data_IF_307953907363
#
_entry.id   IF_307953907363
#
_cell.length_a   1.000
_cell.length_b   1.000
_cell.length_c   1.000
_cell.angle_alpha   90.00
_cell.angle_beta   90.00
_cell.angle_gamma   90.00
#
_symmetry.space_group_name_H-M   'P 1'
#
loop_
_entity.id
_entity.type
_entity.pdbx_description
1 polymer ?
#
# COMPACT_ATOMS: atom_id res chain seq x y z
N UNK A 1 -4.75 -3.39 3.40
CA UNK A 1 -3.52 -3.08 2.27
C UNK A 1 -2.92 -3.88 2.12
N UNK A 2 -2.12 -3.81 0.93
CA UNK A 2 -1.44 -5.23 1.14
C UNK A 2 0.10 -4.14 0.49
N UNK A 3 0.87 -4.87 0.98
CA UNK A 3 2.60 -4.46 0.71
C UNK A 3 3.27 -5.31 0.71
N UNK A 4 4.36 -5.19 -0.43
CA UNK A 4 5.75 -6.05 -0.13
C UNK A 4 7.33 -5.22 0.21
N UNK A 5 7.43 -6.61 0.57
CA UNK A 5 9.11 -6.18 1.06
C UNK A 5 9.97 -6.87 0.55
N UNK A 6 11.39 -6.45 -0.06
CA UNK A 6 12.54 -6.77 -0.76
C UNK A 6 13.27 -6.30 0.18
N UNK A 7 14.48 -6.84 0.90
CA UNK A 7 16.04 -6.44 1.36
C UNK A 7 17.05 -7.25 0.28
N UNK A 8 17.93 -6.63 -0.05
CA UNK A 8 18.72 -7.37 -0.67
C UNK A 8 20.32 -6.92 -0.21
N UNK A 9 20.84 -8.21 0.57
CA UNK A 9 22.51 -8.20 1.31
C UNK A 9 22.64 -8.05 -0.10
N UNK A 10 24.16 -6.96 -0.08
CA UNK A 10 25.18 -6.76 -0.96
C UNK A 10 26.77 -7.21 -0.54
N UNK A 11 27.47 -7.98 -1.11
CA UNK A 11 29.15 -7.78 -0.97
C UNK A 11 28.57 -9.17 -0.06
N UNK A 12 27.98 -10.32 0.13
CA UNK A 12 27.69 -11.07 0.61
C UNK A 12 27.46 -10.80 2.07
N UNK A 13 26.86 -10.01 2.67
CA UNK A 13 26.04 -9.81 3.75
C UNK A 13 24.35 -10.14 3.97
N UNK A 14 24.70 -11.05 5.44
CA UNK A 14 23.27 -11.46 5.60
C UNK A 14 22.71 -11.26 7.17
N UNK A 15 22.29 -10.96 6.59
CA UNK A 15 20.83 -10.40 7.51
C UNK A 15 19.70 -11.81 8.60
N UNK A 16 19.05 -11.00 9.77
CA UNK A 16 18.01 -12.13 10.31
C UNK A 16 16.97 -11.36 9.93
N UNK A 17 15.50 -12.11 9.78
CA UNK A 17 14.31 -12.07 9.83
C UNK A 17 14.05 -11.63 10.91
N UNK A 18 14.67 -12.11 11.89
CA UNK A 18 14.12 -11.96 13.46
C UNK A 18 14.70 -10.19 13.88
N UNK A 19 15.39 -9.38 13.38
CA UNK A 19 15.71 -8.14 13.67
C UNK A 19 15.20 -7.17 12.41
N UNK A 20 13.90 -7.81 11.87
CA UNK A 20 13.40 -6.79 10.94
C UNK A 20 12.38 -6.31 11.97
N UNK A 21 12.19 -5.10 11.53
CA UNK A 21 10.47 -4.34 12.13
C UNK A 21 10.42 -3.59 11.13
N UNK A 22 9.21 -3.21 11.08
CA UNK A 22 8.80 -2.17 10.44
C UNK A 22 7.03 -1.11 10.90
N UNK A 23 7.21 -0.45 10.80
CA UNK A 23 6.07 1.10 11.39
C UNK A 23 5.31 2.09 10.27
N UNK A 24 4.24 1.75 10.16
CA UNK A 24 3.77 2.73 8.86
C UNK A 24 2.35 3.48 9.72
N UNK A 25 2.57 5.27 9.60
CA UNK A 25 1.67 5.80 9.99
C UNK A 25 0.84 6.60 9.14
N UNK A 26 0.03 7.00 8.85
CA UNK A 26 -0.62 7.83 7.99
C UNK A 26 -1.07 9.11 8.66
N UNK A 27 -1.36 10.27 8.38
CA UNK A 27 -0.77 11.75 8.03
C UNK A 27 -2.23 12.27 8.79
N UNK A 28 -3.75 11.52 9.39
CA UNK A 28 -4.80 11.54 9.50
C UNK A 28 -4.87 11.26 11.33
N UNK A 29 -5.59 11.98 11.74
CA UNK A 29 -5.78 12.16 12.89
C UNK A 29 -5.47 11.20 13.54
N UNK A 30 -6.37 9.87 13.30
CA UNK A 30 -6.00 8.41 14.13
C UNK A 30 -5.90 7.46 13.72
N UNK A 31 -4.74 7.65 12.53
CA UNK A 31 -3.59 6.87 12.04
C UNK A 31 -4.46 6.02 11.16
N UNK A 32 -5.30 5.56 10.82
CA UNK A 32 -6.50 5.22 10.23
C UNK A 32 -5.29 3.81 9.29
N UNK A 33 -4.67 4.15 8.68
CA UNK A 33 -4.03 3.11 7.69
C UNK A 33 -2.47 2.90 8.71
N UNK A 34 -2.45 3.24 9.88
CA UNK A 34 -0.85 2.43 10.72
C UNK A 34 -0.92 1.46 11.05
N UNK A 35 0.16 1.23 10.52
CA UNK A 35 0.34 -1.02 10.89
C UNK A 35 1.77 -1.01 11.10
N UNK A 36 2.06 -2.17 11.95
CA UNK A 36 3.04 -2.37 12.22
C UNK A 36 3.70 -3.74 13.21
N UNK A 37 4.70 -3.85 13.12
CA UNK A 37 5.38 -5.56 13.64
C UNK A 37 7.01 -4.98 14.53
N UNK A 38 7.11 -5.91 15.52
CA UNK A 38 8.40 -5.63 15.92
C UNK A 38 9.48 -6.64 15.45
N UNK A 39 10.54 -6.33 15.69
CA UNK A 39 11.68 -7.02 15.72
C UNK A 39 11.35 -8.79 16.40
N UNK A 40 11.52 -9.70 15.45
CA UNK A 40 11.40 -11.33 16.18
C UNK A 40 9.40 -11.93 15.62
N UNK A 41 8.86 -10.61 15.26
CA UNK A 41 7.20 -11.00 15.07
C UNK A 41 6.85 -12.18 13.93
N UNK A 42 7.81 -12.60 13.10
CA UNK A 42 7.59 -13.13 12.01
C UNK A 42 9.15 -14.05 11.31
N UNK A 43 8.81 -14.89 10.96
CA UNK A 43 9.36 -16.20 10.77
C UNK A 43 9.58 -16.77 9.11
N UNK A 44 9.86 -18.10 8.61
CA UNK A 44 9.15 -17.96 7.11
C UNK A 44 8.40 -19.24 6.85
N UNK A 45 7.97 -19.67 7.91
CA UNK A 45 6.81 -20.79 8.52
C UNK A 45 5.62 -20.69 7.71
N UNK A 46 5.16 -19.02 7.84
CA UNK A 46 3.23 -19.10 7.38
C UNK A 46 3.51 -18.79 5.47
N UNK A 47 4.92 -18.74 4.95
CA UNK A 47 4.65 -18.68 3.64
C UNK A 47 4.77 -17.01 2.96
N UNK A 48 4.35 -16.29 4.11
CA UNK A 48 4.46 -14.40 4.22
C UNK A 48 5.62 -14.33 3.61
N UNK A 49 6.91 -15.08 3.99
CA UNK A 49 8.67 -14.41 4.05
C UNK A 49 8.84 -15.66 3.58
N UNK A 50 10.22 -15.28 2.74
CA UNK A 50 10.85 -16.29 2.01
C UNK A 50 12.43 -15.66 2.19
N UNK A 51 13.08 -16.81 2.85
CA UNK A 51 14.93 -16.02 2.72
C UNK A 51 15.44 -16.56 1.70
N UNK A 52 16.82 -16.33 1.01
CA UNK A 52 17.33 -16.61 -0.21
C UNK A 52 18.49 -16.31 0.51
N UNK A 53 19.45 -17.44 0.25
CA UNK A 53 20.95 -17.74 0.16
C UNK A 53 21.78 -17.70 -1.27
N UNK A 54 22.66 -16.92 -1.55
CA UNK A 54 23.00 -16.53 -2.82
C UNK A 54 23.76 -17.78 -3.38
N UNK A 55 23.72 -18.59 -2.63
CA UNK A 55 24.88 -19.94 -3.19
C UNK A 55 26.05 -19.70 -3.32
N UNK A 56 26.85 -20.06 -3.88
CA UNK A 56 28.55 -20.29 -4.30
C UNK A 56 29.03 -18.75 -4.73
N UNK A 57 28.30 -18.72 -5.44
CA UNK A 57 28.89 -17.30 -6.66
C UNK A 57 28.49 -15.88 -5.90
N UNK A 58 27.18 -15.68 -4.66
CA UNK A 58 27.27 -15.19 -4.07
C UNK A 58 26.67 -13.73 -4.69
N UNK A 59 26.03 -14.19 -5.79
CA UNK A 59 25.04 -13.55 -6.52
C UNK A 59 23.37 -13.44 -6.29
N UNK A 60 22.63 -12.35 -6.09
CA UNK A 60 21.09 -12.96 -6.41
C UNK A 60 20.76 -13.68 -7.93
N UNK A 61 20.33 -14.97 -7.70
CA UNK A 61 19.79 -15.55 -9.00
C UNK A 61 21.06 -16.33 -9.12
N UNK A 62 20.70 -16.46 -11.05
CA UNK A 62 22.39 -17.64 -11.14
C UNK A 62 21.82 -18.90 -11.11
N UNK A 63 20.74 -19.36 -10.39
CA UNK A 63 20.61 -21.33 -10.16
C UNK A 63 21.44 -21.53 -9.08
N UNK A 64 21.99 -21.23 -8.29
CA UNK A 64 22.69 -21.59 -7.32
C UNK A 64 21.98 -21.44 -6.06
N UNK A 65 21.02 -20.04 -6.00
CA UNK A 65 19.72 -19.60 -4.83
C UNK A 65 19.20 -20.82 -4.45
N UNK A 66 19.38 -20.90 -2.75
CA UNK A 66 18.34 -21.90 -2.20
C UNK A 66 17.29 -20.63 -1.52
N UNK A 67 16.17 -21.12 -1.55
CA UNK A 67 15.24 -20.47 -0.95
C UNK A 67 15.12 -21.34 0.54
N UNK A 68 14.77 -20.60 1.77
CA UNK A 68 14.52 -20.71 2.49
C UNK A 68 12.87 -20.56 3.23
N UNK A 69 11.89 -21.50 3.24
CA UNK A 69 10.69 -21.22 3.56
C UNK A 69 10.24 -21.83 4.93
N UNK A 70 10.42 -22.30 5.55
CA UNK A 70 10.51 -22.69 6.66
C UNK A 70 11.67 -22.14 7.66
N UNK A 71 11.44 -22.71 9.09
CA UNK A 71 12.84 -22.79 10.11
C UNK A 71 12.57 -21.37 10.56
N UNK A 72 13.58 -21.12 11.78
CA UNK A 72 13.46 -19.96 13.12
C UNK A 72 13.76 -18.94 11.99
N UNK A 73 13.42 -17.82 12.51
CA UNK A 73 13.57 -16.22 12.09
C UNK A 73 14.55 -15.90 12.96
N UNK A 74 15.60 -16.15 13.46
CA UNK A 74 17.48 -16.20 13.47
C UNK A 74 17.99 -17.13 12.38
N UNK A 75 17.64 -17.97 11.29
CA UNK A 75 18.40 -17.54 10.23
C UNK A 75 18.54 -16.86 9.57
N UNK A 76 20.22 -16.79 9.39
CA UNK A 76 20.88 -15.42 8.17
C UNK A 76 20.53 -16.29 6.67
N UNK A 77 20.57 -14.99 6.27
CA UNK A 77 19.97 -14.80 4.70
C UNK A 77 20.68 -14.04 3.81
N UNK A 78 21.10 -13.87 2.68
CA UNK A 78 21.41 -12.77 1.88
C UNK A 78 20.18 -11.62 1.67
N UNK A 79 19.19 -12.51 0.85
CA UNK A 79 18.01 -12.04 0.98
C UNK A 79 16.43 -11.95 1.84
N UNK A 80 15.91 -11.38 1.46
CA UNK A 80 14.39 -11.20 2.59
C UNK A 80 13.74 -10.81 1.35
N UNK A 81 12.80 -11.27 0.90
CA UNK A 81 11.41 -11.48 0.08
C UNK A 81 9.84 -11.67 0.76
N UNK A 82 9.17 -10.55 1.40
CA UNK A 82 7.61 -11.16 1.85
C UNK A 82 6.77 -9.80 1.39
N UNK A 83 5.95 -10.34 1.83
CA UNK A 83 4.37 -9.65 1.54
C UNK A 83 3.19 -9.92 3.03
N UNK A 84 3.13 -8.58 3.04
CA UNK A 84 2.22 -8.39 4.31
C UNK A 84 0.82 -7.62 4.04
N UNK A 85 -0.25 -7.71 5.02
CA UNK A 85 -1.70 -7.14 5.23
C UNK A 85 -1.19 -5.92 5.72
N UNK A 86 -1.49 -4.69 5.77
CA UNK A 86 -1.93 -3.90 6.38
C UNK A 86 -2.99 -3.41 6.63
N UNK A 87 -3.71 -2.67 7.53
CA UNK A 87 -5.01 -1.52 7.80
C UNK A 87 -5.16 -1.28 6.70
N UNK A 88 -6.89 -0.96 5.96
CA UNK A 88 -7.54 -0.31 5.41
C UNK A 88 -8.75 -0.08 5.63
N UNK A 89 -9.25 1.38 5.40
CA UNK A 89 -10.66 1.74 5.22
C UNK A 89 -11.69 0.22 4.78
N UNK A 90 -12.31 -0.24 5.45
CA UNK A 90 -13.05 -1.07 4.57
C UNK A 90 -14.68 -0.43 3.90
N UNK A 91 -14.26 -1.44 2.96
CA UNK A 91 -15.42 -1.16 1.88
C UNK A 91 -15.70 -2.69 1.54
N UNK A 92 -16.60 -3.48 2.32
CA UNK A 92 -16.92 -4.49 1.87
C UNK A 92 -18.34 -4.60 1.26
N UNK A 93 -18.36 -4.96 0.02
CA UNK A 93 -19.46 -5.00 -0.77
C UNK A 93 -19.54 -6.69 -1.23
N UNK A 94 -18.67 -7.01 -0.68
CA UNK A 94 -18.55 -8.83 -0.78
C UNK A 94 -19.18 -9.50 0.34
N UNK A 95 -19.82 -8.62 1.83
CA UNK A 95 -20.18 -9.26 2.19
C UNK A 95 -21.63 -9.81 1.91
N UNK A 96 -22.13 -11.05 1.58
CA UNK A 96 -23.36 -11.45 0.97
C UNK A 96 -24.70 -11.04 1.71
N UNK A 97 -24.24 -11.04 2.69
CA UNK A 97 -25.24 -10.67 4.46
C UNK A 97 -25.42 -8.80 4.61
N UNK A 98 -24.72 -8.19 3.71
CA UNK A 98 -24.44 -6.95 4.81
C UNK A 98 -26.29 -6.15 4.07
N UNK A 99 -27.05 -6.12 5.31
CA UNK A 99 -28.74 -5.33 4.72
C UNK A 99 -28.02 -3.87 4.41
N UNK A 100 -29.31 -2.68 3.58
CA UNK A 100 -28.58 -1.55 3.20
C UNK A 100 -28.48 -0.65 4.31
N UNK A 101 -28.87 -1.30 5.60
CA UNK A 101 -28.75 -0.40 7.15
C UNK A 101 -27.04 -0.13 7.43
N UNK A 102 -26.53 -1.72 7.02
CA UNK A 102 -25.30 -1.98 7.26
C UNK A 102 -24.10 -0.89 6.62
N UNK A 103 -24.52 -0.92 4.97
CA UNK A 103 -23.60 -0.12 3.67
C UNK A 103 -24.11 1.09 4.77
N UNK A 104 -24.69 1.37 4.59
CA UNK A 104 -24.97 3.29 5.43
C UNK A 104 -24.30 3.46 6.87
N UNK A 105 -24.48 2.63 7.17
CA UNK A 105 -23.66 2.86 8.56
C UNK A 105 -21.93 2.57 8.36
N UNK A 106 -21.70 1.28 7.45
CA UNK A 106 -19.84 1.75 7.08
C UNK A 106 -19.46 2.87 6.49
N UNK A 107 -20.64 3.55 5.28
CA UNK A 107 -20.39 4.89 4.85
C UNK A 107 -20.04 6.21 5.79
N UNK A 108 -21.26 6.19 6.50
CA UNK A 108 -20.97 7.17 7.70
C UNK A 108 -19.68 7.20 8.40
N UNK A 109 -19.87 5.59 9.14
CA UNK A 109 -18.08 5.18 9.32
C UNK A 109 -17.06 5.95 8.62
N UNK A 110 -17.06 5.65 7.29
CA UNK A 110 -15.78 6.09 6.55
C UNK A 110 -15.95 7.09 6.57
N UNK A 111 -16.79 8.23 5.69
CA UNK A 111 -17.09 9.10 6.03
C UNK A 111 -16.97 10.44 7.11
N UNK A 112 -17.01 9.73 8.52
CA UNK A 112 -16.70 10.02 9.93
C UNK A 112 -15.50 10.32 9.83
N UNK A 113 -14.47 9.74 9.29
CA UNK A 113 -13.28 10.01 9.11
C UNK A 113 -12.73 11.75 8.69
N UNK A 114 -12.74 12.38 9.18
CA UNK A 114 -12.69 13.67 9.23
C UNK A 114 -11.06 14.06 9.14
N UNK A 115 -10.37 14.02 7.91
CA UNK A 115 -9.27 14.38 7.50
C UNK A 115 -8.88 13.11 6.77
N UNK A 116 -9.19 12.07 5.98
CA UNK A 116 -8.83 11.29 5.18
C UNK A 116 -7.41 11.32 4.56
N UNK A 117 -6.54 10.35 5.18
CA UNK A 117 -5.12 10.48 5.22
C UNK A 117 -4.87 10.40 3.61
N UNK A 118 -3.68 11.18 3.07
CA UNK A 118 -3.38 11.78 2.56
C UNK A 118 -1.95 11.43 2.20
N UNK A 119 -1.46 10.93 2.64
CA UNK A 119 -0.66 10.40 2.80
C UNK A 119 0.28 9.65 4.16
N UNK A 120 1.20 8.70 3.85
CA UNK A 120 1.31 7.32 3.96
C UNK A 120 2.71 6.82 4.60
N UNK A 121 3.33 6.74 5.40
CA UNK A 121 4.65 6.68 5.30
C UNK A 121 4.94 5.45 6.67
N UNK A 122 5.81 5.04 5.91
CA UNK A 122 6.42 3.28 6.47
C UNK A 122 7.62 3.40 6.47
N UNK A 123 8.16 2.75 7.76
CA UNK A 123 9.64 3.11 8.04
C UNK A 123 10.28 1.40 8.45
N UNK A 124 11.29 1.14 8.18
CA UNK A 124 11.72 -0.49 8.26
C UNK A 124 13.30 -0.23 9.31
N UNK A 125 13.03 -1.02 10.08
CA UNK A 125 15.23 -1.24 10.48
C UNK A 125 14.84 -2.76 10.29
N UNK A 126 16.14 -3.47 9.74
CA UNK A 126 16.77 -4.34 9.78
C UNK A 126 18.34 -4.61 10.38
N UNK A 127 18.94 -5.21 11.69
CA UNK A 127 20.13 -4.96 12.10
C UNK A 127 20.25 -3.45 12.66
N UNK A 128 21.40 -2.78 12.06
CA UNK A 128 21.66 -1.76 12.58
C UNK A 128 20.87 -0.58 11.05
N UNK A 129 21.01 -1.36 10.10
CA UNK A 129 19.95 -0.78 9.06
C UNK A 129 18.58 0.34 9.44
N UNK A 130 18.38 1.21 8.62
CA UNK A 130 16.63 1.66 8.48
C UNK A 130 16.54 2.12 7.13
N UNK A 131 15.15 2.39 7.13
CA UNK A 131 14.94 3.17 5.77
C UNK A 131 13.55 3.41 6.06
N UNK A 132 13.00 4.89 5.19
CA UNK A 132 11.77 5.42 5.01
C UNK A 132 11.12 5.73 3.85
N UNK A 133 10.31 5.08 3.76
CA UNK A 133 9.49 5.55 2.14
C UNK A 133 7.99 6.17 2.58
N UNK A 134 7.82 7.51 1.82
CA UNK A 134 6.26 8.36 1.80
C UNK A 134 5.49 8.40 0.61
N UNK A 135 4.51 7.84 0.60
CA UNK A 135 3.55 7.35 -0.63
C UNK A 135 2.64 8.92 -0.56
N UNK A 136 1.87 9.42 -1.17
CA UNK A 136 1.05 10.04 -1.23
C UNK A 136 -0.29 9.77 -2.08
N UNK A 137 -1.63 10.00 -1.53
CA UNK A 137 -2.83 9.41 -1.76
C UNK A 137 -2.91 10.18 -2.68
N UNK A 138 -3.56 9.87 -4.10
CA UNK A 138 -3.78 11.09 -5.44
C UNK A 138 -5.10 11.25 -5.11
N UNK A 139 -5.89 12.78 -4.32
CA UNK A 139 -7.37 12.78 -4.64
C UNK A 139 -7.18 13.50 -6.07
N UNK A 140 -8.20 13.52 -7.21
CA UNK A 140 -8.19 14.11 -8.13
C UNK A 140 -8.71 15.61 -8.36
N UNK A 141 -7.25 16.35 -8.50
CA UNK A 141 -7.51 17.80 -7.60
C UNK A 141 -9.22 18.38 -8.20
N UNK A 142 -8.92 19.45 -7.42
CA UNK A 142 -10.40 20.10 -7.56
C UNK A 142 -10.12 20.59 -9.08
N UNK A 143 -9.15 21.31 -9.69
CA UNK A 143 -8.43 21.92 -10.93
C UNK A 143 -9.42 20.99 -11.80
N UNK A 144 -9.35 19.48 -11.36
CA UNK A 144 -9.90 18.27 -12.95
C UNK A 144 -11.21 18.12 -13.29
N UNK A 145 -11.82 18.39 -11.53
CA UNK A 145 -13.46 18.84 -11.80
C UNK A 145 -13.87 20.15 -12.26
N UNK A 146 -13.21 21.00 -12.05
CA UNK A 146 -13.32 22.62 -12.56
C UNK A 146 -13.08 22.41 -14.12
N UNK A 147 -12.40 21.99 -15.01
CA UNK A 147 -11.77 21.57 -16.18
C UNK A 147 -12.77 21.11 -16.89
N UNK A 148 -13.55 19.85 -15.84
CA UNK A 148 -14.80 18.91 -16.88
C UNK A 148 -15.92 20.08 -16.90
N UNK A 149 -16.04 20.48 -15.53
CA UNK A 149 -17.29 21.01 -15.61
C UNK A 149 -17.30 22.52 -16.86
N UNK A 150 -16.06 23.24 -16.97
CA UNK A 150 -16.07 24.37 -18.03
C UNK A 150 -16.48 23.76 -19.48
N UNK A 151 -15.61 22.37 -19.67
CA UNK A 151 -15.55 21.75 -20.77
C UNK A 151 -17.39 21.25 -21.01
N UNK A 152 -17.74 20.15 -20.18
CA UNK A 152 -19.59 20.51 -20.73
C UNK A 152 -19.94 21.58 -20.57
N UNK A 153 -19.84 22.43 -19.44
CA UNK A 153 -20.34 23.80 -19.82
C UNK A 153 -20.63 24.78 -21.30
N UNK A 154 -18.68 24.78 -21.72
CA UNK A 154 -18.62 25.21 -22.81
C UNK A 154 -19.68 24.20 -23.79
N UNK A 155 -19.19 23.14 -23.82
CA UNK A 155 -20.58 22.14 -25.02
C UNK A 155 -21.80 22.21 -24.83
N UNK A 156 -22.31 22.29 -23.82
CA UNK A 156 -23.70 22.76 -23.74
C UNK A 156 -24.62 24.21 -24.32
N UNK A 157 -23.43 25.28 -24.28
CA UNK A 157 -24.03 26.57 -24.47
C UNK A 157 -23.00 26.78 -26.44
N UNK A 158 -22.49 26.18 -26.65
CA UNK A 158 -21.84 25.97 -27.93
C UNK A 158 -23.64 25.07 -28.30
N UNK A 159 -24.13 24.30 -28.21
CA UNK A 159 -24.65 23.01 -28.75
C UNK A 159 -26.55 24.27 -28.47
N UNK A 160 -26.74 25.15 -27.29
CA UNK A 160 -27.39 25.89 -27.30
C UNK A 160 -27.98 27.05 -28.25
N UNK A 161 -26.66 27.64 -28.08
CA UNK A 161 -26.10 28.44 -29.55
C UNK A 161 -27.11 28.28 -30.77
N UNK A 162 -26.43 27.09 -31.27
CA UNK A 162 -27.06 26.67 -32.56
C UNK A 162 -28.19 26.52 -32.63
N UNK A 163 -28.48 25.40 -31.17
CA UNK A 163 -30.06 25.72 -31.70
C UNK A 163 -31.08 26.76 -32.04
N UNK A 164 -30.88 27.80 -31.26
CA UNK A 164 -31.60 28.95 -31.43
C UNK A 164 -30.87 29.69 -32.68
N UNK A 165 -30.01 29.78 -33.09
CA UNK A 165 -29.71 29.89 -34.74
C UNK A 165 -30.83 29.37 -36.00
N UNK A 166 -31.40 28.28 -35.31
CA UNK A 166 -31.64 26.87 -36.43
C UNK A 166 -33.74 27.28 -36.23
N UNK A 167 -33.56 27.93 -34.72
CA UNK A 167 -35.36 28.06 -34.61
C UNK A 167 -35.75 29.84 -35.03
N UNK A 168 -34.69 30.36 -35.51
CA UNK A 168 -34.84 31.81 -36.19
C UNK A 168 -34.35 32.11 -37.81
N UNK A 169 -34.53 31.01 -38.28
CA UNK A 169 -34.78 30.89 -40.10
C UNK A 169 -35.69 29.97 -40.46
#
# INVERSE_FOLDING_TARGET
>A
MTFGVSIVGTGGTMFSISELSFNAVSNDASDALGFGFNAGDYDYSDGNYVGVLYGADGVLGGGDDTFVTSGPNTQLVNAIFGRGSGNSFENDPSDPVSTLAEQEASLEAAASFAGQPTQFTGTYRIGDFNGSGTFDIAVPEPASWALMILGFGGVGAALRRRHRALVTA
#
